data_IF_706472996290
#
_entry.id   IF_706472996290
#
_cell.length_a   1.000
_cell.length_b   1.000
_cell.length_c   1.000
_cell.angle_alpha   90.00
_cell.angle_beta   90.00
_cell.angle_gamma   90.00
#
_symmetry.space_group_name_H-M   'P 1'
#
loop_
_entity.id
_entity.type
_entity.pdbx_description
1 polymer ?
#
# COMPACT_ATOMS: atom_id res chain seq x y z
N UNK A 1 -106.42 55.90 -21.49
CA UNK A 1 -105.29 56.14 -21.78
C UNK A 1 -104.28 55.70 -21.37
N UNK A 2 -103.91 54.52 -20.72
CA UNK A 2 -103.04 54.16 -20.35
C UNK A 2 -101.50 53.46 -20.65
N UNK A 3 -100.63 53.63 -20.92
CA UNK A 3 -99.49 52.67 -21.32
C UNK A 3 -98.88 52.08 -20.43
N UNK A 4 -99.31 50.48 -20.25
CA UNK A 4 -98.39 49.61 -20.13
C UNK A 4 -97.54 49.27 -19.90
N UNK A 5 -96.46 49.69 -19.44
CA UNK A 5 -94.77 49.41 -19.17
C UNK A 5 -94.80 48.14 -18.85
N UNK A 6 -94.27 47.07 -19.28
CA UNK A 6 -93.93 45.92 -19.52
C UNK A 6 -92.52 45.62 -18.94
N UNK A 7 -92.33 45.60 -17.54
CA UNK A 7 -90.92 45.15 -16.88
C UNK A 7 -90.32 43.46 -17.54
N UNK A 8 -89.47 44.15 -18.68
CA UNK A 8 -88.49 43.01 -18.75
C UNK A 8 -88.13 42.22 -17.96
N UNK A 9 -87.62 40.94 -17.93
CA UNK A 9 -87.78 40.31 -17.07
C UNK A 9 -86.10 39.97 -16.97
N UNK A 10 -85.31 40.13 -16.31
CA UNK A 10 -84.14 40.39 -15.82
C UNK A 10 -83.33 38.90 -16.36
N UNK A 11 -82.37 39.40 -16.88
CA UNK A 11 -81.61 38.23 -17.89
C UNK A 11 -80.32 37.99 -16.55
N UNK A 12 -80.92 37.43 -15.87
CA UNK A 12 -80.18 36.56 -14.96
C UNK A 12 -79.16 35.73 -16.13
N UNK A 13 -77.60 36.68 -16.53
CA UNK A 13 -76.54 36.02 -17.19
C UNK A 13 -76.84 34.42 -15.73
N UNK A 14 -76.66 33.54 -15.95
CA UNK A 14 -76.08 32.50 -15.39
C UNK A 14 -74.66 32.54 -14.36
N UNK A 15 -73.97 32.94 -13.32
CA UNK A 15 -72.87 33.17 -12.73
C UNK A 15 -72.21 31.88 -13.33
N UNK A 16 -70.79 32.50 -14.19
CA UNK A 16 -70.77 31.22 -15.12
C UNK A 16 -69.25 30.75 -14.48
N UNK A 17 -68.69 31.50 -13.25
CA UNK A 17 -67.49 30.79 -13.04
C UNK A 17 -68.05 30.85 -10.94
N UNK A 18 -68.80 29.56 -10.76
CA UNK A 18 -68.85 29.20 -9.84
C UNK A 18 -67.26 29.32 -8.51
N UNK A 19 -66.64 29.58 -8.04
CA UNK A 19 -65.27 29.80 -7.52
C UNK A 19 -64.78 28.31 -7.26
N UNK A 20 -65.72 27.32 -6.98
CA UNK A 20 -65.69 25.71 -6.66
C UNK A 20 -64.84 25.63 -7.93
N UNK A 21 -65.40 26.13 -9.48
CA UNK A 21 -65.07 25.09 -10.72
C UNK A 21 -63.48 26.02 -11.19
N UNK A 22 -63.51 27.57 -10.79
CA UNK A 22 -61.81 27.78 -11.05
C UNK A 22 -60.84 27.33 -10.04
N UNK A 23 -60.96 26.96 -8.83
CA UNK A 23 -60.29 26.34 -7.96
C UNK A 23 -59.61 24.91 -8.46
N UNK A 24 -60.63 24.44 -8.68
CA UNK A 24 -60.48 22.79 -9.73
C UNK A 24 -59.59 22.49 -10.55
N UNK A 25 -60.31 24.21 -12.14
CA UNK A 25 -59.81 24.16 -13.11
C UNK A 25 -57.87 24.50 -13.30
N UNK A 26 -57.51 25.21 -11.53
CA UNK A 26 -56.72 25.77 -11.75
C UNK A 26 -55.62 24.57 -10.68
N UNK A 27 -56.34 23.78 -10.27
CA UNK A 27 -55.41 22.22 -9.73
C UNK A 27 -55.44 20.98 -10.28
N UNK A 28 -55.89 21.36 -11.78
CA UNK A 28 -56.15 20.50 -12.51
C UNK A 28 -55.14 20.94 -13.59
N UNK A 29 -54.81 22.37 -13.59
CA UNK A 29 -53.62 22.53 -14.79
C UNK A 29 -52.49 22.96 -13.93
N UNK A 30 -52.90 23.12 -12.29
CA UNK A 30 -51.13 22.86 -11.47
C UNK A 30 -50.57 21.75 -11.73
N UNK A 31 -51.73 20.05 -11.77
CA UNK A 31 -50.89 18.74 -11.77
C UNK A 31 -50.67 18.67 -13.41
N UNK A 32 -51.37 19.53 -14.03
CA UNK A 32 -50.42 19.16 -15.62
C UNK A 32 -49.61 19.34 -16.24
N UNK A 33 -49.71 20.72 -15.76
CA UNK A 33 -48.35 21.59 -15.27
C UNK A 33 -46.96 20.81 -14.53
N UNK A 34 -47.51 20.31 -13.96
CA UNK A 34 -46.56 19.39 -12.99
C UNK A 34 -45.74 18.28 -13.57
N UNK A 35 -46.59 17.87 -14.29
CA UNK A 35 -46.36 15.98 -15.06
C UNK A 35 -45.64 16.48 -16.29
N UNK A 36 -45.70 17.67 -17.30
CA UNK A 36 -45.13 18.54 -18.70
C UNK A 36 -43.96 19.02 -18.23
N UNK A 37 -43.61 19.48 -17.11
CA UNK A 37 -42.45 19.93 -16.41
C UNK A 37 -41.29 19.07 -16.62
N UNK A 38 -40.43 19.44 -17.30
CA UNK A 38 -39.02 18.94 -17.80
C UNK A 38 -38.48 18.93 -16.30
N UNK A 39 -38.63 19.70 -15.04
CA UNK A 39 -37.93 19.43 -13.85
C UNK A 39 -38.41 18.85 -12.94
N UNK A 40 -39.88 18.40 -13.51
CA UNK A 40 -40.44 16.92 -12.68
C UNK A 40 -39.75 16.12 -12.48
N UNK A 41 -39.49 15.61 -13.54
CA UNK A 41 -38.97 14.57 -14.11
C UNK A 41 -37.34 14.91 -13.62
N UNK A 42 -36.28 15.84 -13.58
CA UNK A 42 -35.39 15.92 -12.99
C UNK A 42 -35.72 15.56 -11.54
N UNK A 43 -36.08 16.31 -10.99
CA UNK A 43 -36.49 16.24 -9.25
C UNK A 43 -36.38 14.28 -8.69
N UNK A 44 -37.51 13.46 -9.51
CA UNK A 44 -37.60 12.79 -9.69
C UNK A 44 -36.79 11.73 -10.14
N UNK A 45 -36.14 11.42 -11.04
CA UNK A 45 -34.97 10.89 -11.68
C UNK A 45 -33.97 11.12 -10.76
N UNK A 46 -33.52 11.78 -9.90
CA UNK A 46 -32.69 12.41 -8.58
C UNK A 46 -32.74 11.75 -7.63
N UNK A 47 -33.80 11.28 -7.26
CA UNK A 47 -34.38 10.62 -6.35
C UNK A 47 -35.07 9.22 -6.43
N UNK A 48 -34.13 8.60 -7.24
CA UNK A 48 -34.47 7.67 -7.74
C UNK A 48 -34.49 6.18 -6.38
N UNK A 49 -34.53 5.02 -6.45
CA UNK A 49 -34.95 4.02 -5.19
C UNK A 49 -33.95 3.50 -4.37
N UNK A 50 -32.85 4.35 -5.66
CA UNK A 50 -31.13 3.51 -4.78
C UNK A 50 -30.41 4.85 -4.45
N UNK A 51 -31.33 5.94 -4.28
CA UNK A 51 -30.25 7.15 -3.24
C UNK A 51 -30.24 6.78 -2.04
N UNK A 52 -30.99 5.87 -0.98
CA UNK A 52 -30.85 5.62 -0.06
C UNK A 52 -29.11 4.81 -0.15
N UNK A 53 -28.87 3.95 -0.72
CA UNK A 53 -27.59 2.89 -0.95
C UNK A 53 -26.55 4.06 -1.08
N UNK A 54 -26.39 5.19 -2.07
CA UNK A 54 -25.57 5.80 -2.22
C UNK A 54 -24.32 6.59 -1.07
N UNK A 55 -25.06 6.45 0.04
CA UNK A 55 -24.16 6.58 1.24
C UNK A 55 -23.57 5.39 1.60
N UNK A 56 -24.42 4.55 1.65
CA UNK A 56 -23.47 2.85 2.09
C UNK A 56 -22.74 2.52 1.06
N UNK A 57 -22.35 2.50 -0.46
CA UNK A 57 -21.97 2.62 -1.61
C UNK A 57 -20.78 2.87 -0.91
N UNK A 58 -20.00 4.63 -0.81
CA UNK A 58 -19.51 5.57 -0.60
C UNK A 58 -18.89 5.05 0.60
N UNK A 59 -19.80 4.73 2.20
CA UNK A 59 -18.64 4.20 2.68
C UNK A 59 -18.40 2.89 2.62
N UNK A 60 -18.29 1.97 2.01
CA UNK A 60 -18.26 0.44 1.45
C UNK A 60 -16.58 1.06 0.35
N UNK A 61 -16.84 1.68 -0.19
CA UNK A 61 -15.36 1.88 -1.07
C UNK A 61 -14.50 2.90 -0.10
N UNK A 62 -15.41 3.51 1.12
CA UNK A 62 -13.72 4.33 1.80
C UNK A 62 -13.15 3.55 2.19
N UNK A 63 -14.02 2.33 2.92
CA UNK A 63 -13.62 1.03 3.67
C UNK A 63 -12.52 0.33 2.91
N UNK A 64 -12.74 -0.03 1.85
CA UNK A 64 -12.30 -0.49 1.05
C UNK A 64 -10.52 0.17 0.05
N UNK A 65 -10.89 1.42 0.36
CA UNK A 65 -9.90 2.42 -0.27
C UNK A 65 -8.89 2.21 1.56
N UNK A 66 -9.91 2.44 2.41
CA UNK A 66 -8.52 1.99 3.49
C UNK A 66 -7.99 1.19 4.18
N UNK A 67 -8.94 -0.10 3.63
CA UNK A 67 -8.67 -1.62 4.23
C UNK A 67 -6.92 -1.72 2.81
N UNK A 68 -7.20 -1.10 1.89
CA UNK A 68 -5.97 -1.21 0.69
C UNK A 68 -5.04 -0.40 0.81
N UNK A 69 -5.38 0.80 1.69
CA UNK A 69 -4.21 1.43 1.61
C UNK A 69 -3.05 0.96 3.75
N UNK A 70 -4.20 0.35 4.08
CA UNK A 70 -3.41 -0.25 5.15
C UNK A 70 -2.48 -1.34 4.82
N UNK A 71 -3.21 -2.34 4.34
CA UNK A 71 -2.49 -3.44 3.07
C UNK A 71 -1.11 -2.56 2.49
N UNK A 72 -1.22 -1.64 1.80
CA UNK A 72 -0.09 -1.60 0.92
C UNK A 72 0.99 -0.67 2.07
N UNK A 73 0.52 -0.03 3.41
CA UNK A 73 1.51 0.57 4.28
C UNK A 73 2.37 -1.28 5.08
N UNK A 74 1.81 -2.05 4.71
CA UNK A 74 2.23 -3.37 5.93
C UNK A 74 3.08 -4.11 5.06
N UNK A 75 2.85 -4.27 3.21
CA UNK A 75 3.39 -4.61 2.42
C UNK A 75 5.01 -4.03 2.41
N UNK A 76 4.71 -2.31 2.29
CA UNK A 76 5.84 -1.49 2.17
C UNK A 76 7.17 -1.80 3.40
N UNK A 77 6.41 -2.22 4.99
CA UNK A 77 7.31 -2.23 5.97
C UNK A 77 7.71 -3.87 5.39
N UNK A 78 7.14 -4.48 5.05
CA UNK A 78 7.48 -5.83 4.98
C UNK A 78 8.86 -5.32 3.82
N UNK A 79 8.84 -4.72 2.98
CA UNK A 79 10.00 -4.42 2.08
C UNK A 79 10.79 -3.89 2.40
N UNK A 80 10.71 -3.02 3.58
CA UNK A 80 11.69 -2.29 4.03
C UNK A 80 12.39 -3.21 4.94
N UNK A 81 12.17 -3.58 5.99
CA UNK A 81 12.21 -5.02 6.68
C UNK A 81 13.18 -5.38 6.59
N UNK A 82 12.92 -6.20 5.10
CA UNK A 82 13.65 -7.77 4.54
C UNK A 82 14.29 -7.35 3.65
N UNK A 83 14.10 -6.56 2.54
CA UNK A 83 14.89 -6.33 1.13
C UNK A 83 15.32 -5.08 1.18
N UNK A 84 15.68 -3.79 2.08
CA UNK A 84 16.36 -2.72 2.01
C UNK A 84 17.65 -3.12 2.92
N UNK A 85 18.81 -2.89 2.64
CA UNK A 85 19.77 -3.03 3.35
C UNK A 85 20.10 -1.90 4.33
N UNK A 86 19.89 -2.11 5.17
CA UNK A 86 20.35 -0.94 6.72
C UNK A 86 21.87 -0.67 6.64
N UNK A 87 23.35 -1.57 6.21
CA UNK A 87 24.34 -1.10 6.24
C UNK A 87 24.69 -1.43 3.95
N UNK A 88 25.22 -0.46 3.33
CA UNK A 88 25.99 -1.29 2.70
C UNK A 88 27.30 -0.23 2.45
N UNK A 89 28.40 -1.38 1.52
CA UNK A 89 29.83 -0.75 1.92
C UNK A 89 30.68 -0.77 2.74
N UNK A 90 30.23 -1.77 4.06
CA UNK A 90 30.96 -2.05 5.24
C UNK A 90 31.97 -3.01 4.22
N UNK A 91 33.13 -2.84 5.08
CA UNK A 91 34.72 -3.66 5.32
C UNK A 91 35.15 -4.20 6.27
N UNK A 92 34.86 -5.48 6.45
CA UNK A 92 35.69 -6.15 7.13
C UNK A 92 37.26 -7.06 6.65
N UNK A 93 38.40 -6.75 7.78
CA UNK A 93 39.30 -7.73 7.29
C UNK A 93 39.79 -8.87 8.73
N UNK A 94 39.90 -10.09 7.96
CA UNK A 94 39.98 -10.57 8.91
C UNK A 94 40.57 -12.16 7.90
N UNK A 95 40.70 -13.72 9.13
CA UNK A 95 41.02 -14.50 8.39
C UNK A 95 40.03 -15.71 8.79
N UNK A 96 39.38 -16.63 7.26
CA UNK A 96 38.32 -17.30 7.24
C UNK A 96 38.02 -18.16 7.81
N UNK A 97 37.51 -18.59 8.92
CA UNK A 97 37.34 -19.98 10.53
C UNK A 97 37.05 -20.99 9.22
N UNK A 98 35.43 -20.58 8.99
CA UNK A 98 34.99 -21.93 8.44
C UNK A 98 34.12 -21.24 7.14
N UNK A 99 33.88 -22.38 6.24
CA UNK A 99 32.59 -21.79 4.80
C UNK A 99 32.00 -23.02 4.72
N UNK A 100 31.20 -23.22 4.59
CA UNK A 100 30.02 -24.58 4.37
C UNK A 100 28.68 -24.20 3.89
N UNK A 101 28.14 -24.88 3.15
CA UNK A 101 26.71 -25.12 2.06
C UNK A 101 26.29 -25.74 3.05
N UNK A 102 24.73 -24.64 3.67
CA UNK A 102 23.79 -24.56 5.01
C UNK A 102 22.33 -24.94 3.97
N UNK A 103 21.65 -25.15 4.48
CA UNK A 103 20.34 -25.27 3.30
C UNK A 103 19.93 -26.61 2.98
N UNK A 104 18.22 -26.39 3.45
CA UNK A 104 17.73 -28.12 3.04
C UNK A 104 16.93 -27.72 2.43
N UNK A 105 16.39 -26.74 1.53
CA UNK A 105 15.51 -26.25 0.27
C UNK A 105 16.51 -25.24 -0.52
N UNK A 106 17.04 -23.76 0.06
CA UNK A 106 18.00 -22.89 -0.11
C UNK A 106 18.91 -23.21 -0.17
N UNK A 107 19.88 -23.71 -0.50
CA UNK A 107 21.10 -23.80 -0.20
C UNK A 107 22.29 -22.50 -0.54
N UNK A 108 22.28 -21.89 0.45
CA UNK A 108 23.70 -20.99 0.49
C UNK A 108 24.78 -21.22 1.58
N UNK A 109 26.04 -20.20 0.95
CA UNK A 109 26.93 -20.28 1.84
C UNK A 109 27.36 -19.47 3.01
N UNK A 110 27.08 -20.62 3.84
CA UNK A 110 27.60 -19.72 5.32
C UNK A 110 28.90 -19.68 6.06
N UNK A 111 29.47 -19.00 6.42
CA UNK A 111 30.70 -18.97 7.27
C UNK A 111 30.95 -17.86 7.72
N UNK A 112 32.10 -18.00 8.94
CA UNK A 112 32.83 -17.04 9.48
C UNK A 112 34.02 -16.47 9.40
N UNK A 113 33.68 -15.20 9.72
CA UNK A 113 35.25 -14.98 9.97
C UNK A 113 35.98 -14.30 11.10
N UNK A 114 37.42 -14.40 11.40
CA UNK A 114 37.33 -13.81 12.85
C UNK A 114 38.16 -12.55 12.58
N UNK A 115 37.67 -11.35 12.88
CA UNK A 115 38.11 -9.69 13.07
C UNK A 115 39.39 -9.68 12.90
N UNK A 116 40.62 -9.23 12.40
CA UNK A 116 41.94 -9.59 13.05
C UNK A 116 42.12 -8.73 13.98
N UNK A 117 41.48 -7.09 14.32
CA UNK A 117 40.76 -6.62 15.27
C UNK A 117 40.88 -7.54 16.67
N UNK A 118 40.05 -8.72 16.42
CA UNK A 118 39.64 -9.76 17.82
C UNK A 118 40.90 -10.40 17.94
N UNK A 119 41.94 -10.89 17.29
CA UNK A 119 43.27 -11.55 17.21
C UNK A 119 44.02 -10.36 17.96
N UNK A 120 44.08 -9.09 17.43
CA UNK A 120 45.24 -8.33 18.93
C UNK A 120 44.50 -8.36 19.94
N UNK A 121 43.60 -8.57 20.33
CA UNK A 121 42.98 -7.75 21.71
C UNK A 121 42.71 -9.40 22.64
N UNK A 122 44.37 -9.51 23.50
CA UNK A 122 44.41 -10.49 24.76
C UNK A 122 43.87 -10.59 26.26
N UNK A 123 42.66 -9.35 25.67
CA UNK A 123 41.75 -8.95 26.86
C UNK A 123 40.54 -9.20 27.05
N UNK A 124 39.87 -9.50 25.98
CA UNK A 124 38.44 -9.62 25.68
C UNK A 124 38.53 -11.35 24.45
N UNK A 125 38.43 -12.27 25.64
CA UNK A 125 38.26 -13.30 24.29
C UNK A 125 36.79 -13.21 23.91
N UNK A 126 36.83 -13.65 22.49
CA UNK A 126 35.74 -13.84 21.83
C UNK A 126 34.69 -13.08 21.88
N UNK A 127 34.43 -12.39 21.20
CA UNK A 127 32.92 -10.96 20.94
C UNK A 127 32.90 -11.06 20.01
N UNK A 128 32.69 -11.04 18.92
CA UNK A 128 32.86 -10.93 17.82
C UNK A 128 32.83 -11.87 16.24
N UNK A 129 32.27 -12.50 15.96
CA UNK A 129 32.61 -13.50 15.12
C UNK A 129 31.88 -13.13 14.18
N UNK A 130 32.17 -13.02 13.03
CA UNK A 130 31.76 -12.08 11.98
C UNK A 130 31.16 -12.92 11.13
N UNK A 131 29.94 -13.31 11.37
CA UNK A 131 28.78 -14.32 10.65
C UNK A 131 28.43 -13.91 9.39
N UNK A 132 28.40 -14.51 8.55
CA UNK A 132 27.97 -14.30 6.73
C UNK A 132 27.24 -15.29 6.23
N UNK A 133 26.77 -14.41 5.26
CA UNK A 133 26.29 -15.79 4.04
C UNK A 133 27.26 -15.03 2.81
N UNK A 134 27.54 -15.75 2.06
CA UNK A 134 27.95 -15.38 0.82
C UNK A 134 27.02 -15.33 -0.26
N UNK A 135 27.08 -14.16 -1.06
CA UNK A 135 26.22 -13.81 -1.76
C UNK A 135 25.87 -14.60 -3.38
N UNK A 136 27.25 -15.52 -3.70
CA UNK A 136 27.36 -16.14 -4.70
C UNK A 136 28.24 -17.14 -4.50
N UNK A 137 28.40 -18.30 -5.15
CA UNK A 137 28.69 -19.31 -5.46
C UNK A 137 30.34 -19.09 -5.96
N UNK A 138 30.74 -17.61 -6.44
CA UNK A 138 32.21 -17.33 -6.96
C UNK A 138 32.96 -16.83 -5.61
N UNK A 139 32.13 -16.03 -4.64
CA UNK A 139 32.76 -15.53 -3.59
C UNK A 139 32.62 -16.57 -3.02
N UNK A 140 32.20 -17.41 -2.54
CA UNK A 140 32.14 -18.84 -1.27
C UNK A 140 33.58 -19.36 -2.06
N UNK A 141 33.83 -19.72 -3.28
CA UNK A 141 34.95 -20.50 -3.54
C UNK A 141 36.27 -19.73 -3.54
N UNK A 142 35.97 -18.27 -3.35
CA UNK A 142 37.21 -17.98 -3.21
C UNK A 142 37.37 -17.63 -1.65
N UNK A 143 36.72 -17.45 -0.53
CA UNK A 143 36.41 -17.54 0.56
C UNK A 143 36.99 -18.80 1.20
N UNK A 144 36.76 -20.00 0.40
CA UNK A 144 37.43 -20.94 0.75
C UNK A 144 38.70 -21.21 0.69
N UNK A 145 39.26 -20.75 -0.74
CA UNK A 145 40.47 -20.97 -1.21
C UNK A 145 41.39 -19.98 -0.09
N UNK A 146 40.67 -19.16 0.40
CA UNK A 146 41.40 -18.19 1.48
C UNK A 146 41.54 -18.75 2.64
N UNK A 147 40.54 -19.53 2.77
CA UNK A 147 40.47 -20.19 4.20
C UNK A 147 41.45 -21.86 4.03
N UNK A 148 41.35 -22.49 3.11
CA UNK A 148 42.14 -23.68 2.67
C UNK A 148 44.10 -22.86 3.04
N UNK A 149 44.50 -21.76 2.02
CA UNK A 149 45.70 -21.02 2.63
C UNK A 149 46.05 -20.15 3.12
N UNK A 150 44.93 -20.16 4.16
CA UNK A 150 45.00 -19.98 5.58
C UNK A 150 45.93 -17.73 5.38
N UNK A 151 45.07 -17.21 4.52
CA UNK A 151 45.42 -16.05 3.98
C UNK A 151 44.42 -15.15 4.58
N UNK A 152 44.82 -13.81 5.05
CA UNK A 152 43.99 -12.65 5.60
C UNK A 152 43.28 -12.20 4.30
N UNK A 153 42.09 -11.88 4.61
CA UNK A 153 40.73 -11.32 3.26
C UNK A 153 40.16 -10.11 3.44
N UNK A 154 39.95 -9.16 2.64
CA UNK A 154 39.56 -8.24 3.00
C UNK A 154 37.97 -8.29 2.24
N UNK A 155 36.79 -8.66 3.20
CA UNK A 155 35.91 -8.43 2.71
C UNK A 155 34.85 -7.59 2.63
N UNK A 156 33.94 -7.72 1.53
CA UNK A 156 32.94 -6.05 2.07
C UNK A 156 31.55 -6.91 1.62
N UNK A 157 30.79 -6.13 2.52
CA UNK A 157 29.72 -6.89 3.35
C UNK A 157 28.39 -5.76 3.12
N UNK A 158 27.25 -6.35 2.71
CA UNK A 158 25.65 -5.31 3.05
C UNK A 158 25.26 -5.90 4.13
N UNK A 159 24.61 -5.44 5.15
CA UNK A 159 23.91 -5.52 6.05
C UNK A 159 22.20 -5.69 6.17
N UNK A 160 21.52 -6.23 6.34
CA UNK A 160 20.50 -6.40 6.17
C UNK A 160 19.37 -6.13 6.98
N UNK A 161 18.62 -6.33 7.72
CA UNK A 161 17.49 -6.33 9.36
C UNK A 161 17.02 -7.77 9.39
N UNK A 162 16.75 -8.37 8.01
CA UNK A 162 16.06 -10.05 8.45
C UNK A 162 16.81 -10.69 7.23
N UNK A 163 17.14 -12.17 8.16
CA UNK A 163 17.82 -12.56 6.83
C UNK A 163 16.37 -13.20 5.94
N UNK A 164 16.83 -13.87 4.50
CA UNK A 164 16.10 -15.03 4.28
C UNK A 164 16.37 -15.89 3.34
N UNK A 165 15.82 -16.75 3.56
CA UNK A 165 16.12 -17.75 3.28
C UNK A 165 16.95 -18.33 1.94
N UNK A 166 16.82 -17.65 1.04
CA UNK A 166 17.18 -17.75 -0.43
C UNK A 166 18.57 -16.78 -0.25
N UNK A 167 19.06 -15.90 0.43
CA UNK A 167 19.69 -15.38 0.25
C UNK A 167 21.09 -15.97 1.41
N UNK A 168 20.33 -16.51 2.40
CA UNK A 168 21.45 -16.47 3.46
C UNK A 168 20.65 -16.66 4.88
N UNK A 169 20.93 -17.40 5.96
CA UNK A 169 20.61 -17.65 7.36
C UNK A 169 21.43 -15.93 8.11
N UNK A 170 22.04 -15.71 7.36
CA UNK A 170 23.03 -14.41 8.23
C UNK A 170 22.47 -13.10 7.94
N UNK A 171 22.61 -12.22 8.48
CA UNK A 171 21.92 -10.81 8.60
C UNK A 171 23.12 -10.15 7.59
N UNK A 172 24.34 -10.76 7.52
CA UNK A 172 25.33 -10.34 6.39
C UNK A 172 25.93 -10.96 5.84
N UNK A 173 25.67 -9.89 4.30
CA UNK A 173 26.40 -10.88 3.20
C UNK A 173 27.02 -10.29 2.84
N UNK A 174 28.55 -10.80 2.42
CA UNK A 174 29.92 -11.15 1.27
C UNK A 174 29.43 -10.70 0.44
N UNK A 175 29.70 -9.62 -0.18
CA UNK A 175 29.19 -9.32 -2.23
C UNK A 175 30.61 -9.19 -3.11
N UNK A 176 31.49 -9.34 -2.02
CA UNK A 176 33.00 -9.34 -2.92
C UNK A 176 34.06 -9.39 -1.52
N UNK A 177 34.99 -10.17 -2.30
CA UNK A 177 36.30 -10.60 -1.43
C UNK A 177 37.95 -10.17 -2.20
N UNK A 178 38.39 -9.40 -1.40
CA UNK A 178 40.24 -9.26 -2.23
C UNK A 178 41.44 -10.02 -0.60
N UNK A 179 42.11 -9.94 -1.54
CA UNK A 179 43.34 -10.07 -0.34
C UNK A 179 43.68 -9.17 0.13
N UNK A 180 43.47 -9.09 1.62
CA UNK A 180 44.08 -8.04 2.43
C UNK A 180 45.36 -7.51 2.36
N UNK A 181 45.56 -6.17 2.37
CA UNK A 181 47.13 -6.10 2.16
C UNK A 181 47.60 -6.01 3.87
N UNK A 182 48.78 -6.72 4.35
CA UNK A 182 49.13 -6.81 5.93
C UNK A 182 49.53 -5.00 5.93
N UNK A 183 49.86 -4.38 4.96
CA UNK A 183 50.22 -2.85 5.32
C UNK A 183 48.65 -2.11 6.08
N UNK A 184 47.82 -2.63 5.82
CA UNK A 184 45.97 -2.10 6.04
C UNK A 184 45.90 -3.03 7.17
N UNK A 185 46.45 -3.87 7.68
CA UNK A 185 45.46 -5.07 8.91
C UNK A 185 46.83 -4.00 10.38
#
# INVERSE_FOLDING_TARGET
MRINNSTDPKDSKPDYFDGDDIEETRKERERRYRDDDPRYWEEEDGKGEWDHLRPLFRLKVWLFVDAAAVVACLLLVVYIHWFRPYATGGVQYGYVETIEEQGSVFKTFEGVILPYRSLRDTVRPYKGDFVFSAANDRIAAELHRASTACRPVRVEYVGYSAPLPWRGDSRIVVTAVSDANPAQL
#
